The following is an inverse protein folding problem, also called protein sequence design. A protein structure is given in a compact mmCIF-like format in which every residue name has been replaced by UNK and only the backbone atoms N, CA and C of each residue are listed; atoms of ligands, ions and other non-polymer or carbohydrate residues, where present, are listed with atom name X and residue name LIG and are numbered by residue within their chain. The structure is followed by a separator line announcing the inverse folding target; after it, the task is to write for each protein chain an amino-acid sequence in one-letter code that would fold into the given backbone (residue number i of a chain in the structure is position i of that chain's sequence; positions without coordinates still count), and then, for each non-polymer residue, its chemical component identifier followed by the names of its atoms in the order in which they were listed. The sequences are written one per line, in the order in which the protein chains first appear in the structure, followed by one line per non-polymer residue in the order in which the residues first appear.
data_IF_686643503731
#
_entry.id   IF_686643503731
#
_cell.length_a   1.000
_cell.length_b   1.000
_cell.length_c   1.000
_cell.angle_alpha   90.00
_cell.angle_beta   90.00
_cell.angle_gamma   90.00
#
_symmetry.space_group_name_H-M   'P 1'
#
loop_
_entity.id
_entity.type
_entity.pdbx_description
1 polymer ?
#
# COMPACT_ATOMS: atom_id res chain seq x y z
N UNK A 1 4.94 -6.03 11.83
CA UNK A 1 3.97 -6.10 12.68
C UNK A 1 2.81 -7.08 11.91
N UNK A 2 3.02 -8.13 11.68
CA UNK A 2 2.08 -9.26 10.39
C UNK A 2 0.39 -8.83 11.34
N UNK A 3 -0.65 -7.91 10.50
CA UNK A 3 -2.00 -8.02 10.90
C UNK A 3 -2.52 -8.37 9.32
N UNK A 4 -3.96 -8.81 9.56
CA UNK A 4 -4.99 -8.93 8.87
C UNK A 4 -6.39 -8.27 8.91
N UNK A 5 -6.90 -7.72 7.97
CA UNK A 5 -7.98 -6.98 8.38
C UNK A 5 -8.73 -6.80 6.31
N UNK A 6 -10.31 -7.31 6.88
CA UNK A 6 -11.13 -7.47 5.65
C UNK A 6 -11.30 -5.99 5.87
N UNK A 7 -11.95 -5.16 4.64
CA UNK A 7 -12.24 -4.07 4.34
C UNK A 7 -12.81 -3.46 3.07
N UNK A 8 -14.34 -2.51 3.20
CA UNK A 8 -15.14 -2.30 2.71
C UNK A 8 -14.43 -1.96 1.48
N UNK A 9 -14.29 -1.85 -0.02
CA UNK A 9 -14.07 -0.76 -1.08
C UNK A 9 -15.27 0.33 -1.18
N UNK A 10 -14.71 1.99 -0.58
CA UNK A 10 -15.59 2.53 -0.99
C UNK A 10 -15.58 3.61 -2.03
N UNK A 11 -16.66 4.01 -2.49
CA UNK A 11 -16.66 5.05 -3.90
C UNK A 11 -15.91 6.45 -3.67
N UNK A 12 -15.27 7.00 -4.30
CA UNK A 12 -14.83 8.48 -4.17
C UNK A 12 -14.72 9.05 -5.51
N UNK A 13 -16.35 9.85 -6.45
CA UNK A 13 -16.04 9.80 -7.45
C UNK A 13 -16.13 8.70 -8.22
N UNK A 14 -14.97 8.73 -8.94
CA UNK A 14 -14.82 7.57 -10.33
C UNK A 14 -13.90 6.16 -9.30
N UNK A 15 -13.19 6.58 -8.30
CA UNK A 15 -12.35 5.85 -7.82
C UNK A 15 -12.66 4.84 -6.71
N UNK A 16 -12.49 3.55 -6.31
CA UNK A 16 -12.71 2.72 -5.49
C UNK A 16 -11.20 3.34 -4.79
N UNK A 17 -11.61 3.29 -3.06
CA UNK A 17 -10.94 4.02 -2.35
C UNK A 17 -10.94 2.64 -1.27
N UNK A 18 -9.81 2.27 -0.28
CA UNK A 18 -9.92 1.68 1.14
C UNK A 18 -9.01 2.29 1.81
N UNK A 19 -9.66 2.38 3.28
CA UNK A 19 -9.24 2.85 4.02
C UNK A 19 -7.94 2.19 4.95
N UNK A 20 -6.82 2.53 4.66
CA UNK A 20 -5.56 1.91 5.34
C UNK A 20 -5.65 1.75 7.09
N UNK A 21 -5.51 0.59 7.64
CA UNK A 21 -5.78 0.50 8.92
C UNK A 21 -5.11 1.54 9.60
N UNK A 22 -5.40 2.19 10.99
CA UNK A 22 -4.73 3.19 12.00
C UNK A 22 -3.23 2.71 12.10
N UNK A 23 -3.17 1.74 12.53
CA UNK A 23 -2.27 1.14 13.25
C UNK A 23 -0.89 1.57 11.97
N UNK A 24 -1.10 0.82 10.93
CA UNK A 24 -0.24 1.25 9.36
C UNK A 24 0.10 2.25 9.62
N UNK A 25 -1.21 3.32 9.14
CA UNK A 25 -0.84 4.66 9.61
C UNK A 25 0.19 5.52 10.42
N UNK A 26 -0.19 5.03 11.54
CA UNK A 26 0.41 5.69 12.71
C UNK A 26 1.64 5.35 12.58
N UNK A 27 2.42 3.74 12.62
CA UNK A 27 3.65 3.29 12.12
C UNK A 27 4.24 4.25 11.29
N UNK A 28 3.86 4.48 9.89
CA UNK A 28 4.50 4.92 8.74
C UNK A 28 4.52 6.26 8.65
N UNK A 29 3.84 6.69 9.97
CA UNK A 29 3.68 8.39 9.25
C UNK A 29 2.58 8.66 8.41
N UNK A 30 1.53 7.81 7.97
CA UNK A 30 1.38 7.87 6.81
C UNK A 30 -0.09 9.24 7.34
N UNK A 31 -0.05 10.44 6.82
CA UNK A 31 -0.39 11.78 7.36
C UNK A 31 -1.81 12.30 6.00
N UNK A 32 -2.65 12.52 6.16
CA UNK A 32 -3.39 13.35 5.11
C UNK A 32 -2.62 14.07 4.16
N UNK A 33 -2.89 13.73 2.86
CA UNK A 33 -1.71 14.14 1.79
C UNK A 33 -0.32 13.56 1.36
N UNK A 34 -0.05 12.48 2.28
CA UNK A 34 1.36 11.71 2.13
C UNK A 34 1.48 11.35 0.77
N UNK A 35 2.25 10.86 0.21
CA UNK A 35 2.38 9.77 -0.97
C UNK A 35 2.53 8.64 -0.59
N UNK A 36 1.72 7.95 -1.90
CA UNK A 36 2.20 6.52 -1.66
C UNK A 36 2.27 6.28 -3.03
N UNK A 37 3.11 4.68 -2.99
CA UNK A 37 3.66 4.08 -4.17
C UNK A 37 2.20 3.08 -4.54
N UNK A 38 2.03 2.53 -5.54
CA UNK A 38 1.17 1.87 -5.90
C UNK A 38 1.82 1.00 -6.94
N UNK A 39 2.06 -0.01 -6.89
CA UNK A 39 2.70 -1.41 -7.36
C UNK A 39 1.58 -2.49 -7.86
N UNK A 40 0.60 -2.73 -8.81
CA UNK A 40 -0.65 -3.42 -9.38
C UNK A 40 -0.47 -4.60 -10.13
N UNK A 41 -0.84 -6.02 -10.50
CA UNK A 41 -1.19 -7.04 -11.06
C UNK A 41 -2.08 -7.50 -10.35
N UNK A 42 -1.93 -8.64 -10.58
CA UNK A 42 -3.00 -9.71 -9.65
C UNK A 42 -2.91 -9.54 -8.14
N UNK A 43 -2.22 -8.46 -7.39
CA UNK A 43 -2.52 -8.23 -6.23
C UNK A 43 -2.08 -6.90 -6.08
N UNK A 44 -2.37 -6.40 -4.85
CA UNK A 44 -1.92 -4.55 -4.84
C UNK A 44 -1.33 -4.13 -3.96
N UNK A 45 0.13 -3.68 -3.89
CA UNK A 45 0.73 -3.66 -2.70
C UNK A 45 0.78 -1.81 -3.26
N UNK A 46 0.88 -1.48 -1.42
CA UNK A 46 0.86 -0.35 -1.27
C UNK A 46 2.19 -0.44 -0.61
N UNK A 47 2.92 1.25 -0.88
CA UNK A 47 4.25 1.58 -0.62
C UNK A 47 4.53 2.62 -0.28
N UNK A 48 4.61 3.36 1.21
CA UNK A 48 4.87 4.55 1.40
C UNK A 48 6.05 5.27 1.38
N UNK A 49 6.01 6.73 0.61
CA UNK A 49 7.22 7.22 -0.02
C UNK A 49 8.71 6.83 0.34
N UNK A 50 8.31 6.88 1.91
CA UNK A 50 9.47 7.03 2.55
C UNK A 50 10.19 5.49 2.77
N UNK A 51 9.73 4.18 1.91
CA UNK A 51 10.06 3.17 1.73
C UNK A 51 10.60 2.56 0.45
N UNK A 52 10.47 3.84 -0.44
CA UNK A 52 10.97 3.42 -1.86
C UNK A 52 12.40 2.03 -1.64
N UNK A 53 13.49 2.68 -1.12
CA UNK A 53 14.61 1.93 -0.93
C UNK A 53 14.01 0.72 -0.95
N UNK A 54 12.99 -0.43 0.17
CA UNK A 54 12.43 -1.18 0.35
C UNK A 54 12.49 -2.00 -1.34
N UNK A 55 12.14 -1.47 -2.24
CA UNK A 55 11.36 -1.41 -3.62
C UNK A 55 12.67 -2.69 -4.02
N UNK A 56 13.33 -1.31 -3.75
CA UNK A 56 14.74 -1.45 -4.61
C UNK A 56 15.54 -3.01 -4.13
N UNK A 57 15.62 -3.12 -2.89
CA UNK A 57 15.82 -3.98 -2.39
C UNK A 57 15.05 -5.40 -2.59
N UNK A 58 13.88 -5.17 -2.33
CA UNK A 58 12.92 -6.15 -2.80
C UNK A 58 12.92 -6.79 -3.99
N UNK A 59 13.08 -5.87 -5.40
CA UNK A 59 12.21 -5.80 -6.27
C UNK A 59 12.23 -7.49 -7.00
N UNK A 60 13.28 -8.37 -7.19
CA UNK A 60 13.19 -9.83 -7.59
C UNK A 60 11.76 -10.29 -7.23
N UNK A 61 11.68 -9.67 -5.55
CA UNK A 61 10.37 -10.57 -5.01
C UNK A 61 9.22 -9.89 -5.59
N UNK A 62 9.26 -9.19 -5.53
CA UNK A 62 7.88 -7.95 -5.84
C UNK A 62 7.39 -8.23 -7.83
N UNK A 63 8.65 -8.50 -8.29
CA UNK A 63 8.43 -8.99 -9.53
C UNK A 63 8.14 -10.36 -9.98
N UNK A 64 7.90 -11.62 -8.68
CA UNK A 64 7.26 -12.61 -8.69
C UNK A 64 6.21 -12.87 -8.20
N UNK A 65 5.66 -11.44 -7.78
CA UNK A 65 4.41 -11.40 -7.22
C UNK A 65 3.31 -10.91 -7.76
N UNK A 66 3.99 -9.99 -8.80
CA UNK A 66 3.11 -9.13 -9.95
C UNK A 66 3.12 -9.77 -11.12
N UNK A 67 3.51 -10.99 -11.23
CA UNK A 67 3.66 -12.20 -12.71
C UNK A 67 2.54 -12.68 -12.29
#
# INVERSE_FOLDING_TARGET
MPAEVWRKVMKHGTSGVIAIPKPYRVYYKLEAGSRVKILYDSILIVVPEALEHVIDEKRELIDKLLK
#
